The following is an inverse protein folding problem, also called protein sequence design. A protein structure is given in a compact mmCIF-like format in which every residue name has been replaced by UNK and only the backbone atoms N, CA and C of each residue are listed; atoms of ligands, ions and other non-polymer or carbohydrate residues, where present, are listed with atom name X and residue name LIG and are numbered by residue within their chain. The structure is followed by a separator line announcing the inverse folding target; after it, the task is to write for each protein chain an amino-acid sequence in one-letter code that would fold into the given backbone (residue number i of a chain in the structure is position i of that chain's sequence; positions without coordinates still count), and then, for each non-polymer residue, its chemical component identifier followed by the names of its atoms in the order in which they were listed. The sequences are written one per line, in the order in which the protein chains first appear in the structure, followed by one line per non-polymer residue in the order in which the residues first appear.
data_IF_665795887877
#
_entry.id   IF_665795887877
#
_cell.length_a   1.000
_cell.length_b   1.000
_cell.length_c   1.000
_cell.angle_alpha   90.00
_cell.angle_beta   90.00
_cell.angle_gamma   90.00
#
_symmetry.space_group_name_H-M   'P 1'
#
loop_
_entity.id
_entity.type
_entity.pdbx_description
1 polymer ?
#
# COMPACT_ATOMS: atom_id res chain seq x y z
N UNK A 1 7.70 -6.97 -15.05
CA UNK A 1 7.43 -6.73 -16.10
C UNK A 1 8.03 -5.76 -17.42
N UNK A 2 9.14 -5.96 -18.07
CA UNK A 2 9.83 -5.34 -18.95
C UNK A 2 9.27 -4.81 -20.04
N UNK A 3 9.52 -3.93 -21.34
CA UNK A 3 9.52 -3.64 -22.42
C UNK A 3 9.36 -2.11 -22.84
N UNK A 4 9.40 -1.25 -23.69
CA UNK A 4 9.22 0.01 -24.09
C UNK A 4 8.10 0.68 -23.70
N UNK A 5 8.40 1.53 -23.76
CA UNK A 5 7.01 3.21 -23.48
C UNK A 5 6.30 2.79 -24.16
N UNK A 6 5.13 2.59 -23.39
CA UNK A 6 3.56 2.41 -24.35
C UNK A 6 3.41 1.05 -24.32
N UNK A 7 3.80 0.73 -24.42
CA UNK A 7 3.76 -1.11 -24.49
C UNK A 7 2.95 -1.69 -23.83
N UNK A 8 1.83 -1.13 -22.73
CA UNK A 8 1.04 -1.48 -22.18
C UNK A 8 1.13 -2.45 -20.88
N UNK A 9 2.47 -2.16 -20.05
CA UNK A 9 2.75 -3.02 -19.23
C UNK A 9 2.08 -2.43 -17.47
N UNK A 10 1.56 -1.51 -17.52
CA UNK A 10 1.20 -0.40 -16.62
C UNK A 10 -0.44 -0.79 -16.62
N UNK A 11 -1.03 -0.64 -17.64
CA UNK A 11 -2.93 -1.56 -18.16
C UNK A 11 -2.62 -2.75 -17.77
N UNK A 12 -1.50 -4.15 -17.88
CA UNK A 12 -1.55 -4.99 -17.26
C UNK A 12 -1.63 -5.05 -15.85
N UNK A 13 -0.43 -4.59 -15.20
CA UNK A 13 -0.23 -5.19 -14.27
C UNK A 13 -1.16 -3.70 -12.97
N UNK A 14 -1.25 -2.13 -13.11
CA UNK A 14 -1.80 -1.72 -12.54
C UNK A 14 -3.49 -2.00 -12.79
N UNK A 15 -3.69 -1.93 -13.88
CA UNK A 15 -5.26 -2.05 -14.67
C UNK A 15 -6.17 -2.86 -14.48
N UNK A 16 -5.46 -3.97 -14.58
CA UNK A 16 -6.14 -5.43 -14.91
C UNK A 16 -5.67 -5.77 -13.75
N UNK A 17 -4.72 -6.46 -13.06
CA UNK A 17 -4.21 -7.78 -12.40
C UNK A 17 -4.30 -6.60 -10.84
N UNK A 18 -3.83 -5.37 -10.56
CA UNK A 18 -4.08 -5.09 -9.35
C UNK A 18 -5.45 -4.51 -8.93
N UNK A 19 -5.99 -4.14 -9.61
CA UNK A 19 -7.82 -3.66 -9.49
C UNK A 19 -8.18 -4.68 -9.70
N UNK A 20 -7.97 -6.30 -10.10
CA UNK A 20 -8.64 -6.96 -10.08
C UNK A 20 -8.50 -7.73 -8.90
N UNK A 21 -7.39 -7.94 -8.22
CA UNK A 21 -7.20 -8.56 -7.06
C UNK A 21 -7.46 -7.62 -6.02
N UNK A 22 -6.93 -6.69 -6.05
CA UNK A 22 -8.18 -5.49 -5.11
C UNK A 22 -9.63 -5.54 -5.21
N UNK A 23 -9.91 -5.78 -5.74
CA UNK A 23 -11.87 -5.68 -5.79
C UNK A 23 -11.58 -7.29 -5.20
N UNK A 24 -10.99 -7.81 -5.49
CA UNK A 24 -11.21 -9.42 -4.90
C UNK A 24 -11.25 -9.71 -3.52
N UNK A 25 -10.05 -9.03 -3.06
CA UNK A 25 -9.46 -9.72 -2.00
C UNK A 25 -9.30 -8.37 -0.93
N UNK A 26 -9.49 -6.67 -1.56
CA UNK A 26 -10.06 -6.20 -0.56
C UNK A 26 -11.03 -5.19 -0.57
N UNK A 27 -11.67 -6.04 -1.39
CA UNK A 27 -13.23 -5.22 -1.38
C UNK A 27 -12.84 -3.44 -2.33
N UNK A 28 -12.09 -3.66 -2.89
CA UNK A 28 -11.83 -2.22 -3.54
C UNK A 28 -12.87 -2.04 -4.65
N UNK A 29 -13.52 -0.82 -4.59
CA UNK A 29 -14.25 0.18 -5.50
C UNK A 29 -13.61 0.12 -6.87
N UNK A 30 -12.79 0.48 -7.29
CA UNK A 30 -12.13 0.98 -8.99
C UNK A 30 -12.48 -0.82 -9.53
N UNK A 31 -13.11 -0.16 -10.66
CA UNK A 31 -13.25 -1.56 -11.48
C UNK A 31 -12.46 -1.50 -12.12
N UNK A 32 -11.43 -3.11 -12.50
CA UNK A 32 -10.78 -3.31 -13.35
C UNK A 32 -10.48 -3.30 -14.59
N UNK A 33 -9.29 -3.31 -15.22
CA UNK A 33 -9.59 -3.03 -17.11
C UNK A 33 -10.25 -4.27 -17.69
N UNK A 34 -10.80 -4.48 -18.57
CA UNK A 34 -11.67 -5.37 -19.39
C UNK A 34 -10.40 -6.52 -19.48
N UNK A 35 -11.41 -7.81 -18.95
CA UNK A 35 -10.19 -9.02 -18.76
C UNK A 35 -11.21 -10.27 -18.82
N UNK A 36 -11.19 -11.51 -19.13
CA UNK A 36 -12.19 -12.40 -19.61
C UNK A 36 -11.78 -13.09 -17.47
N UNK A 37 -10.79 -13.35 -17.01
CA UNK A 37 -10.98 -14.40 -15.80
C UNK A 37 -8.98 -13.71 -15.23
N UNK A 38 -9.48 -13.69 -13.83
CA UNK A 38 -8.28 -14.16 -13.20
C UNK A 38 -8.28 -15.54 -12.22
N UNK A 39 -7.11 -16.17 -12.50
CA UNK A 39 -7.45 -17.79 -11.46
C UNK A 39 -6.15 -17.44 -10.43
N UNK A 40 -6.22 -18.34 -9.28
CA UNK A 40 -5.60 -19.06 -8.30
C UNK A 40 -5.55 -17.80 -7.00
N UNK A 41 -6.89 -16.90 -7.60
CA UNK A 41 -6.70 -15.62 -6.28
C UNK A 41 -6.78 -16.55 -4.85
N UNK A 42 -7.40 -17.70 -4.78
CA UNK A 42 -7.70 -18.20 -3.39
C UNK A 42 -5.86 -18.75 -3.16
N UNK A 43 -4.76 -18.70 -3.70
CA UNK A 43 -3.51 -19.00 -3.50
C UNK A 43 -3.09 -17.92 -2.43
N UNK A 44 -3.82 -16.32 -2.91
CA UNK A 44 -3.68 -14.84 -2.20
C UNK A 44 -4.19 -14.64 -0.92
N UNK A 45 -3.56 -14.40 -0.10
CA UNK A 45 -4.38 -13.19 1.13
C UNK A 45 -4.39 -12.03 0.58
N UNK A 46 -3.61 -11.26 0.20
CA UNK A 46 -3.41 -10.01 -0.22
C UNK A 46 -2.47 -9.49 -1.31
N UNK A 47 -3.12 -8.27 -1.72
CA UNK A 47 -2.54 -7.69 -2.71
C UNK A 47 -1.65 -6.01 -2.48
N UNK A 48 -0.51 -5.75 -2.83
CA UNK A 48 -0.02 -4.18 -1.75
C UNK A 48 0.73 -4.00 -3.20
N UNK A 49 0.17 -2.27 -3.81
CA UNK A 49 1.35 -1.60 -4.35
C UNK A 49 1.26 -0.72 -4.01
N UNK A 50 3.38 -1.05 -4.13
CA UNK A 50 4.17 -0.23 -3.56
C UNK A 50 4.96 0.72 -4.75
N UNK A 51 4.29 2.20 -4.33
CA UNK A 51 4.62 3.16 -5.69
C UNK A 51 5.56 4.18 -4.72
N UNK A 52 5.47 5.44 -5.82
CA UNK A 52 6.39 6.51 -5.38
C UNK A 52 5.65 7.87 -4.80
N UNK A 53 4.02 7.64 -4.91
CA UNK A 53 3.12 8.33 -4.24
C UNK A 53 3.38 8.62 -2.89
N UNK A 54 3.69 9.84 -2.61
CA UNK A 54 3.62 10.31 -1.03
C UNK A 54 3.11 9.88 -0.15
N UNK A 55 3.72 9.20 1.29
CA UNK A 55 3.62 8.43 1.79
C UNK A 55 2.98 8.92 3.24
N UNK A 56 2.32 10.80 2.97
CA UNK A 56 1.09 11.51 3.48
C UNK A 56 1.51 13.01 2.98
N UNK A 57 0.69 13.46 2.78
CA UNK A 57 0.43 15.17 2.32
C UNK A 57 0.22 16.24 3.90
N UNK A 58 0.49 15.86 4.88
CA UNK A 58 0.79 16.58 6.14
C UNK A 58 1.84 17.14 6.46
N UNK A 59 2.33 18.07 6.75
CA UNK A 59 3.83 18.43 7.85
C UNK A 59 3.58 17.70 8.83
N UNK A 60 2.78 17.02 9.44
CA UNK A 60 3.17 16.30 10.61
C UNK A 60 3.29 14.79 10.67
N UNK A 61 3.80 14.06 9.18
CA UNK A 61 4.06 13.19 8.64
C UNK A 61 5.37 13.04 8.27
N UNK A 62 6.49 12.18 9.04
CA UNK A 62 7.89 11.87 8.38
C UNK A 62 7.65 10.54 8.73
N UNK A 63 9.11 9.85 8.40
CA UNK A 63 9.55 8.22 8.66
C UNK A 63 8.98 7.74 9.50
N UNK A 64 9.46 8.44 11.01
CA UNK A 64 9.29 7.73 12.65
C UNK A 64 7.42 7.57 12.27
N UNK A 65 7.02 8.47 11.93
CA UNK A 65 5.26 8.67 12.35
C UNK A 65 4.86 7.26 11.07
N UNK A 66 5.77 7.58 10.28
CA UNK A 66 5.29 6.71 9.18
C UNK A 66 4.93 5.19 9.57
N UNK A 67 6.58 4.56 9.55
CA UNK A 67 6.61 2.97 10.33
C UNK A 67 6.46 2.58 11.82
N UNK A 68 5.55 3.95 12.20
CA UNK A 68 4.93 3.43 13.89
C UNK A 68 6.10 3.29 15.13
N UNK A 69 7.47 4.09 14.59
CA UNK A 69 8.64 4.12 15.70
C UNK A 69 8.72 5.19 16.28
N UNK A 70 7.81 5.94 15.77
CA UNK A 70 7.80 7.09 17.04
C UNK A 70 6.27 7.17 18.06
N UNK A 71 5.72 6.22 18.04
CA UNK A 71 4.53 5.64 18.65
C UNK A 71 6.15 5.19 20.26
N UNK A 72 6.76 4.32 19.80
CA UNK A 72 7.41 3.14 20.56
C UNK A 72 8.52 4.42 21.09
N UNK A 73 9.05 5.39 20.69
CA UNK A 73 9.40 6.69 21.24
C UNK A 73 8.66 7.13 22.55
N UNK A 74 7.85 7.74 21.68
CA UNK A 74 6.77 8.46 22.51
C UNK A 74 6.27 7.51 24.34
N UNK A 75 6.46 6.06 24.06
CA UNK A 75 6.20 5.13 25.18
C UNK A 75 7.44 5.10 26.05
N UNK A 76 8.80 4.83 25.15
CA UNK A 76 9.78 4.94 26.15
C UNK A 76 9.98 6.38 27.33
N UNK A 77 9.88 7.68 26.38
CA UNK A 77 10.04 8.62 26.87
C UNK A 77 8.77 9.19 27.75
N UNK A 78 7.58 8.75 27.82
CA UNK A 78 6.89 8.23 28.73
C UNK A 78 6.87 7.85 30.19
N UNK A 79 7.85 6.87 29.97
CA UNK A 79 8.09 6.03 31.12
C UNK A 79 9.09 6.40 32.25
N UNK A 80 9.47 7.68 31.37
CA UNK A 80 10.95 8.46 32.25
C UNK A 80 10.29 8.70 33.73
N UNK A 81 11.38 9.03 34.68
CA UNK A 81 11.26 9.30 35.93
C UNK A 81 10.24 10.70 35.82
N UNK A 82 10.93 11.72 35.17
CA UNK A 82 10.51 13.17 35.04
C UNK A 82 9.01 13.38 34.23
N UNK A 83 8.99 12.34 33.85
CA UNK A 83 7.39 12.06 33.23
C UNK A 83 6.21 12.29 34.26
N UNK A 84 6.71 10.97 35.21
CA UNK A 84 5.79 10.29 35.91
C UNK A 84 5.51 11.84 37.20
N UNK A 85 5.80 12.95 37.45
CA UNK A 85 5.54 14.17 38.01
C UNK A 85 4.79 14.90 37.66
#
# INVERSE_FOLDING_TARGET
VTGVSGSGKSTLINEILHKGLAQKLHRAKAKPGEHKEIKGIDHLDKVIDIDQSPIGRTPRSNPATYTGVFDDIRDVFASTNEAKV
#
